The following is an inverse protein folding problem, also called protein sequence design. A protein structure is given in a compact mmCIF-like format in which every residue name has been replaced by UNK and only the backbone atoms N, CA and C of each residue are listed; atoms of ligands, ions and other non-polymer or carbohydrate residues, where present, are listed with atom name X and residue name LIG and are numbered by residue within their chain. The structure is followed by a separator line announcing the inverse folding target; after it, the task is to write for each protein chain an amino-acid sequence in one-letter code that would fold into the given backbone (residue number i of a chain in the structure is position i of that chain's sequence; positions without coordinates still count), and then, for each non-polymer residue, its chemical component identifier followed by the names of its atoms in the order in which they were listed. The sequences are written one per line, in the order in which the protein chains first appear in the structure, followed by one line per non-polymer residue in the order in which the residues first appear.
data_IF_527078865024
#
_entry.id   IF_527078865024
#
_cell.length_a   1.000
_cell.length_b   1.000
_cell.length_c   1.000
_cell.angle_alpha   90.00
_cell.angle_beta   90.00
_cell.angle_gamma   90.00
#
_symmetry.space_group_name_H-M   'P 1'
#
loop_
_entity.id
_entity.type
_entity.pdbx_description
1 polymer ?
#
# COMPACT_ATOMS: atom_id res chain seq x y z
N UNK A 1 -15.97 4.44 -4.53
CA UNK A 1 -16.09 5.22 -3.90
C UNK A 1 -15.13 6.43 -4.59
N UNK A 2 -15.32 7.49 -4.41
CA UNK A 2 -14.58 8.65 -4.64
C UNK A 2 -14.02 9.54 -3.71
N UNK A 3 -12.61 9.83 -2.89
CA UNK A 3 -12.34 10.16 -1.94
C UNK A 3 -10.93 11.45 -2.18
N UNK A 4 -10.73 12.88 -2.02
CA UNK A 4 -10.02 13.11 -2.41
C UNK A 4 -9.65 14.61 -1.46
N UNK A 5 -8.38 15.64 -1.63
CA UNK A 5 -8.17 16.19 -0.65
C UNK A 5 -8.15 15.63 1.01
N UNK A 6 -7.88 14.62 1.55
CA UNK A 6 -7.79 14.04 2.67
C UNK A 6 -5.43 13.99 2.73
N UNK A 7 -5.75 14.04 4.44
CA UNK A 7 -4.38 13.65 5.01
C UNK A 7 -4.42 12.17 4.37
N UNK A 8 -4.93 10.69 4.64
CA UNK A 8 -4.94 9.50 3.87
C UNK A 8 -6.60 9.31 3.21
N UNK A 9 -5.97 8.98 1.96
CA UNK A 9 -7.61 8.72 1.10
C UNK A 9 -8.27 7.23 2.00
N UNK A 10 -8.01 6.17 2.41
CA UNK A 10 -8.74 5.14 2.65
C UNK A 10 -7.68 4.53 3.83
N UNK A 11 -7.76 4.76 5.09
CA UNK A 11 -7.18 3.50 6.04
C UNK A 11 -8.03 2.36 6.01
N UNK A 12 -7.42 1.23 5.83
CA UNK A 12 -7.77 0.00 5.98
C UNK A 12 -7.25 -0.67 7.70
N UNK A 13 -7.82 -0.50 8.64
CA UNK A 13 -7.59 -1.12 9.70
C UNK A 13 -7.91 -2.60 10.43
N UNK A 14 -7.27 -3.15 10.88
CA UNK A 14 -7.55 -4.65 11.41
C UNK A 14 -7.39 -5.72 10.58
N UNK A 15 -8.30 -7.25 10.19
CA UNK A 15 -7.74 -8.11 9.26
C UNK A 15 -8.90 -8.48 8.61
N UNK A 16 -8.28 -9.19 7.36
CA UNK A 16 -9.82 -9.33 6.25
C UNK A 16 -10.23 -8.55 6.13
N UNK A 17 -9.63 -7.23 5.36
CA UNK A 17 -10.86 -6.21 5.09
C UNK A 17 -10.47 -6.03 3.40
N UNK A 18 -11.09 -5.49 2.63
CA UNK A 18 -11.41 -5.02 1.33
C UNK A 18 -11.23 -3.27 0.98
N UNK A 19 -10.42 -3.01 0.48
CA UNK A 19 -10.62 -1.57 -0.34
C UNK A 19 -10.67 -2.11 -1.50
N UNK A 20 -11.86 -1.65 -2.42
CA UNK A 20 -11.53 -2.03 -3.82
C UNK A 20 -12.50 -0.99 -4.57
N UNK A 21 -12.45 -0.95 -5.67
CA UNK A 21 -12.64 -0.36 -7.32
C UNK A 21 -13.24 1.35 -6.21
N UNK A 22 -12.31 2.09 -6.01
CA UNK A 22 -12.26 3.21 -5.18
C UNK A 22 -11.23 3.72 -6.23
N UNK A 23 -11.49 5.65 -6.16
CA UNK A 23 -10.92 6.50 -6.93
C UNK A 23 -10.41 7.82 -5.97
N UNK A 24 -9.27 7.64 -5.45
CA UNK A 24 -8.25 8.27 -4.96
C UNK A 24 -7.65 9.33 -4.98
N UNK A 25 -7.58 10.91 -4.81
CA UNK A 25 -6.93 11.82 -5.31
C UNK A 25 -6.31 12.54 -4.41
N UNK A 26 -5.31 13.27 -4.90
CA UNK A 26 -5.08 13.96 -3.69
C UNK A 26 -4.72 14.33 -2.35
N UNK A 27 -4.04 13.33 -2.03
CA UNK A 27 -3.76 13.01 -0.28
C UNK A 27 -2.39 14.00 0.08
N UNK A 28 -2.27 14.65 1.09
CA UNK A 28 -1.53 15.57 1.36
C UNK A 28 -0.51 15.58 2.23
N UNK A 29 -0.75 14.27 2.95
CA UNK A 29 0.62 13.85 4.27
C UNK A 29 0.96 12.68 4.11
N UNK A 30 0.02 11.58 4.25
CA UNK A 30 0.45 10.27 3.54
C UNK A 30 -0.15 9.58 2.52
N UNK A 31 -0.65 8.03 2.71
CA UNK A 31 -0.57 7.53 1.64
C UNK A 31 -2.09 7.60 0.96
N UNK A 32 -2.48 6.93 -0.44
CA UNK A 32 -3.72 6.93 -1.05
C UNK A 32 -4.60 5.83 -0.31
N UNK A 33 -3.83 4.80 0.24
CA UNK A 33 -4.65 3.60 0.71
C UNK A 33 -3.44 3.18 1.92
N UNK A 34 -4.24 3.03 3.09
CA UNK A 34 -3.34 2.39 4.29
C UNK A 34 -3.56 1.11 4.37
N UNK A 35 -3.48 -0.26 3.99
CA UNK A 35 -3.57 -1.23 4.52
C UNK A 35 -2.71 -1.39 6.11
N UNK A 36 -3.41 -1.42 7.40
CA UNK A 36 -2.42 -1.74 8.87
C UNK A 36 -3.55 -3.05 9.39
N UNK A 37 -2.73 -3.89 9.53
CA UNK A 37 -3.17 -5.52 9.86
C UNK A 37 -2.75 -7.02 9.26
N UNK A 38 -3.43 -7.76 8.89
CA UNK A 38 -2.77 -9.27 8.20
C UNK A 38 -3.99 -9.32 7.06
N UNK A 39 -3.94 -10.10 6.03
CA UNK A 39 -5.03 -10.47 4.96
C UNK A 39 -5.98 -9.32 4.56
N UNK A 40 -5.32 -8.03 4.37
CA UNK A 40 -6.17 -7.17 4.06
C UNK A 40 -5.94 -7.30 2.05
N UNK A 41 -7.11 -6.50 1.16
CA UNK A 41 -6.93 -6.24 -0.15
C UNK A 41 -6.71 -4.72 -0.32
N UNK A 42 -5.79 -4.37 -1.17
CA UNK A 42 -6.40 -3.38 -1.72
C UNK A 42 -6.44 -3.53 -3.72
N UNK A 43 -7.70 -3.77 -4.39
CA UNK A 43 -7.64 -4.00 -5.56
C UNK A 43 -8.27 -2.99 -6.57
N UNK A 44 -7.76 -3.36 -7.70
CA UNK A 44 -8.45 -2.73 -8.50
C UNK A 44 -8.97 -1.00 -8.06
N UNK A 45 -8.03 -0.35 -7.36
CA UNK A 45 -8.38 0.92 -7.04
C UNK A 45 -7.35 2.31 -8.13
N UNK A 46 -7.86 3.22 -8.48
CA UNK A 46 -7.39 4.22 -8.93
C UNK A 46 -6.78 5.47 -7.99
N UNK A 47 -5.37 5.57 -7.66
CA UNK A 47 -4.95 6.51 -6.83
C UNK A 47 -3.98 7.65 -7.45
N UNK A 48 -4.49 8.97 -7.68
CA UNK A 48 -3.29 10.21 -8.09
C UNK A 48 -2.73 11.01 -7.23
N UNK A 49 -2.03 11.34 -7.48
CA UNK A 49 -1.55 12.65 -6.33
C UNK A 49 -1.30 12.32 -4.90
N UNK A 50 -0.80 11.44 -4.80
CA UNK A 50 -0.31 10.99 -3.30
C UNK A 50 1.18 11.22 -3.20
N UNK A 51 1.22 12.40 -1.62
CA UNK A 51 2.05 12.29 -0.94
C UNK A 51 3.30 11.59 -0.93
N UNK A 52 3.00 10.78 0.18
CA UNK A 52 3.63 9.12 0.18
C UNK A 52 3.75 7.88 -0.48
N UNK A 53 2.89 7.57 -0.33
CA UNK A 53 3.07 6.05 -1.57
C UNK A 53 1.39 6.07 -2.03
N UNK A 54 1.29 5.41 -2.94
CA UNK A 54 -0.42 5.16 -3.65
C UNK A 54 -1.33 4.03 -2.62
N UNK A 55 -0.06 3.33 -2.41
CA UNK A 55 -0.75 2.21 -1.37
C UNK A 55 0.54 1.91 -0.41
N UNK A 56 0.04 2.00 1.07
CA UNK A 56 0.96 1.58 1.96
C UNK A 56 0.40 -0.15 2.72
N UNK A 57 1.12 -0.90 2.65
CA UNK A 57 1.31 -2.14 3.36
C UNK A 57 2.07 -2.20 5.26
N UNK A 58 1.11 -2.57 6.01
CA UNK A 58 1.90 -3.02 7.46
C UNK A 58 0.71 -4.34 7.51
N UNK A 59 2.16 -5.63 7.62
CA UNK A 59 1.48 -6.53 8.53
C UNK A 59 1.34 -7.76 7.07
N UNK A 60 0.65 -9.17 7.54
CA UNK A 60 1.26 -10.43 6.60
C UNK A 60 0.41 -10.92 5.70
N UNK A 61 0.47 -11.43 4.92
CA UNK A 61 -0.43 -11.66 3.71
C UNK A 61 -1.61 -10.71 3.39
N UNK A 62 -0.99 -9.85 3.10
CA UNK A 62 -2.04 -8.51 2.22
C UNK A 62 -1.78 -8.44 0.94
N UNK A 63 -2.70 -8.09 0.05
CA UNK A 63 -2.79 -8.05 -1.47
C UNK A 63 -3.13 -6.87 -2.02
N UNK A 64 -2.02 -6.13 -2.61
CA UNK A 64 -2.07 -5.00 -3.25
C UNK A 64 -1.84 -5.51 -4.81
N UNK A 65 -3.54 -5.54 -5.53
CA UNK A 65 -3.27 -6.05 -6.73
C UNK A 65 -4.02 -4.97 -7.75
N UNK A 66 -3.57 -5.05 -8.95
CA UNK A 66 -4.46 -4.47 -10.42
C UNK A 66 -5.00 -3.08 -9.93
N UNK A 67 -3.82 -2.22 -9.00
CA UNK A 67 -4.27 -1.14 -8.90
C UNK A 67 -3.50 -0.20 -9.98
N UNK A 68 -4.25 1.21 -10.29
CA UNK A 68 -3.28 2.22 -10.88
C UNK A 68 -3.46 3.40 -10.28
N UNK A 69 -1.26 3.21 -10.50
CA UNK A 69 -1.28 4.54 -8.97
C UNK A 69 -0.51 5.48 -10.53
N UNK A 70 -0.77 6.79 -10.07
CA UNK A 70 -0.05 8.00 -10.93
C UNK A 70 0.38 8.93 -9.94
N UNK A 71 1.62 9.56 -10.06
CA UNK A 71 1.60 10.88 -9.45
C UNK A 71 2.00 10.55 -8.28
N UNK A 72 2.73 9.73 -7.59
CA UNK A 72 2.98 9.27 -6.12
C UNK A 72 4.66 9.36 -5.76
N UNK A 73 5.05 9.40 -5.29
CA UNK A 73 6.50 9.20 -4.42
C UNK A 73 7.10 7.82 -4.12
N UNK A 74 6.24 7.35 -3.60
CA UNK A 74 6.15 5.60 -3.64
C UNK A 74 5.11 5.08 -3.98
N UNK A 75 5.10 4.09 -5.10
CA UNK A 75 3.86 3.67 -5.83
C UNK A 75 3.36 2.72 -4.57
N UNK A 76 4.21 1.30 -4.28
CA UNK A 76 3.52 0.52 -3.12
C UNK A 76 4.92 0.85 -1.91
N UNK A 77 4.76 0.58 -0.62
CA UNK A 77 5.85 0.84 0.02
C UNK A 77 5.52 -0.05 1.30
N UNK A 78 5.78 -1.33 1.12
CA UNK A 78 5.58 -2.31 1.83
C UNK A 78 6.59 -2.44 3.25
N UNK A 79 6.04 -1.87 4.38
CA UNK A 79 7.20 -1.28 5.67
C UNK A 79 7.69 -3.04 5.99
N UNK A 80 6.73 -3.96 5.60
CA UNK A 80 7.00 -5.51 6.39
C UNK A 80 6.04 -6.54 6.37
N UNK A 81 6.29 -7.32 6.56
CA UNK A 81 5.20 -8.74 6.85
C UNK A 81 6.23 -9.92 5.80
N UNK A 82 4.98 -10.81 6.10
CA UNK A 82 5.40 -11.91 5.07
C UNK A 82 4.02 -12.32 4.32
N UNK A 83 4.60 -12.56 3.44
CA UNK A 83 3.58 -13.07 2.26
C UNK A 83 2.67 -12.35 1.27
N UNK A 84 2.93 -10.77 1.81
CA UNK A 84 2.49 -10.04 1.01
C UNK A 84 2.49 -10.09 -0.39
N UNK A 85 1.52 -9.85 -0.96
CA UNK A 85 1.76 -9.97 -3.04
C UNK A 85 1.04 -8.62 -3.30
N UNK A 86 2.40 -8.30 -4.17
CA UNK A 86 2.15 -6.92 -4.97
C UNK A 86 2.53 -7.20 -6.16
N UNK A 87 1.28 -6.94 -7.10
CA UNK A 87 0.93 -8.04 -8.34
C UNK A 87 -0.34 -6.71 -9.17
N UNK A 88 0.81 -6.94 -10.85
CA UNK A 88 -0.39 -6.71 -11.53
C UNK A 88 -0.92 -5.27 -11.88
N UNK A 89 -0.36 -4.36 -10.51
CA UNK A 89 -0.33 -2.81 -10.57
C UNK A 89 0.07 -1.79 -12.05
N UNK A 90 -0.80 -1.12 -12.29
CA UNK A 90 0.33 -0.19 -13.04
C UNK A 90 0.89 1.26 -12.50
N UNK A 91 1.86 1.21 -12.41
CA UNK A 91 2.67 2.67 -11.59
C UNK A 91 3.85 3.49 -12.75
N UNK A 92 3.12 5.07 -12.85
CA UNK A 92 3.33 5.52 -13.77
C UNK A 92 3.71 7.32 -12.74
N UNK A 93 4.14 7.70 -13.21
CA UNK A 93 5.01 9.27 -12.81
C UNK A 93 5.39 9.02 -11.39
N UNK A 94 6.21 7.95 -10.92
CA UNK A 94 6.27 7.76 -9.48
C UNK A 94 8.02 7.50 -9.53
N UNK A 95 8.23 8.13 -8.89
CA UNK A 95 10.22 7.69 -8.75
C UNK A 95 10.37 6.02 -7.77
N UNK A 96 10.02 6.05 -7.11
CA UNK A 96 10.26 4.74 -6.80
C UNK A 96 8.87 3.52 -6.69
N UNK A 97 8.75 2.68 -7.61
CA UNK A 97 7.07 1.76 -8.25
C UNK A 97 6.90 1.19 -7.01
N UNK A 98 8.12 0.36 -6.38
CA UNK A 98 7.73 -0.15 -4.89
C UNK A 98 9.01 -0.26 -3.86
N UNK A 99 8.35 -0.41 -2.90
CA UNK A 99 9.66 -0.43 -1.92
C UNK A 99 9.14 -1.74 -1.22
N UNK A 100 10.05 -2.77 -0.88
CA UNK A 100 9.59 -4.13 0.10
C UNK A 100 10.95 -3.72 1.25
N UNK A 101 10.94 -4.64 2.51
CA UNK A 101 11.18 -4.30 3.47
C UNK A 101 12.56 -5.00 3.16
N UNK A 102 13.71 -4.93 3.89
CA UNK A 102 14.58 -5.50 3.67
C UNK A 102 14.48 -7.26 4.23
N UNK A 103 15.20 -8.02 3.17
CA UNK A 103 14.84 -9.84 3.20
C UNK A 103 15.75 -9.42 4.81
N UNK A 104 14.38 -10.18 5.28
CA UNK A 104 14.82 -10.97 6.83
C UNK A 104 16.10 -11.92 6.70
N UNK A 105 17.21 -11.54 6.98
CA UNK A 105 18.63 -11.82 7.54
C UNK A 105 18.03 -13.00 8.99
N UNK A 106 17.65 -14.63 8.29
CA UNK A 106 17.55 -15.18 9.15
C UNK A 106 18.48 -15.26 10.12
N UNK A 107 19.04 -14.78 10.92
CA UNK A 107 19.74 -14.28 12.12
C UNK A 107 19.06 -14.67 13.36
N UNK A 108 19.53 -16.17 14.06
CA UNK A 108 18.99 -16.55 15.12
C UNK A 108 19.11 -15.49 16.59
N UNK A 109 18.08 -15.60 16.71
CA UNK A 109 17.80 -14.43 18.29
C UNK A 109 18.54 -15.46 19.25
N UNK A 110 19.77 -15.08 19.81
CA UNK A 110 20.12 -15.44 20.53
C UNK A 110 19.45 -16.04 22.62
N UNK A 111 18.28 -15.54 22.67
CA UNK A 111 17.64 -15.74 23.92
C UNK A 111 16.34 -17.35 23.72
N UNK A 112 16.62 -17.84 24.05
CA UNK A 112 15.82 -19.38 24.44
C UNK A 112 15.04 -18.30 25.53
#
# INVERSE_FOLDING_TARGET
NSIGKSQTGILVQGNHNRAEDNNVFGTLVFDGISLSGNHNAAETNRVTQSDEAGVSVQGDDNRVIGNVINEASIGVLNFGGVGNIIEANRISNTTTPVVDPPPHRGGLSPFR
#
